data_IF_433161010545
#
_entry.id   IF_433161010545
#
_cell.length_a   1.000
_cell.length_b   1.000
_cell.length_c   1.000
_cell.angle_alpha   90.00
_cell.angle_beta   90.00
_cell.angle_gamma   90.00
#
_symmetry.space_group_name_H-M   'P 1'
#
loop_
_entity.id
_entity.type
_entity.pdbx_description
1 polymer ?
#
# COMPACT_ATOMS: atom_id res chain seq x y z
N UNK A 1 -7.26 -13.57 20.62
CA UNK A 1 -6.80 -11.87 20.18
C UNK A 1 -5.75 -12.06 20.40
N UNK A 2 -5.34 -11.36 18.96
CA UNK A 2 -3.74 -11.48 18.68
C UNK A 2 -3.03 -10.45 19.78
N UNK A 3 -2.20 -11.28 20.12
CA UNK A 3 -1.36 -9.98 21.39
C UNK A 3 -0.42 -9.31 20.88
N UNK A 4 -0.27 -8.49 19.86
CA UNK A 4 0.93 -7.86 19.37
C UNK A 4 1.09 -6.81 20.35
N UNK A 5 2.15 -6.47 20.99
CA UNK A 5 2.88 -5.71 21.47
C UNK A 5 3.09 -4.10 20.91
N UNK A 6 3.52 -4.29 19.45
CA UNK A 6 3.15 -2.76 18.81
C UNK A 6 2.98 -3.50 17.50
N UNK A 7 2.42 -2.25 16.64
CA UNK A 7 1.60 -2.70 14.99
C UNK A 7 3.46 -3.10 14.91
N UNK A 8 4.15 -2.99 14.65
CA UNK A 8 5.27 -3.38 13.89
C UNK A 8 5.61 -5.11 13.90
N UNK A 9 4.85 -5.65 14.47
CA UNK A 9 5.04 -6.98 14.89
C UNK A 9 4.05 -8.13 13.72
N UNK A 10 3.19 -6.83 13.55
CA UNK A 10 2.12 -7.49 12.21
C UNK A 10 2.28 -8.02 10.92
N UNK A 11 2.56 -8.94 10.71
CA UNK A 11 3.22 -9.61 9.60
C UNK A 11 1.87 -8.34 8.43
N UNK A 12 0.94 -8.33 8.12
CA UNK A 12 0.39 -7.46 7.58
C UNK A 12 1.08 -6.24 7.27
N UNK A 13 1.70 -5.38 8.55
CA UNK A 13 2.17 -4.11 8.32
C UNK A 13 3.49 -4.33 7.45
N UNK A 14 4.12 -5.37 8.21
CA UNK A 14 5.53 -5.44 7.18
C UNK A 14 5.34 -5.70 6.12
N UNK A 15 4.33 -6.33 5.26
CA UNK A 15 4.34 -6.49 3.91
C UNK A 15 3.87 -5.33 3.49
N UNK A 16 2.90 -5.18 3.97
CA UNK A 16 2.37 -3.23 3.45
C UNK A 16 3.82 -2.23 3.42
N UNK A 17 4.68 -2.48 4.25
CA UNK A 17 6.25 -1.65 3.96
C UNK A 17 6.68 -1.95 3.15
N UNK A 18 6.46 -3.04 2.95
CA UNK A 18 7.59 -3.62 1.59
C UNK A 18 6.65 -3.28 0.54
N UNK A 19 5.86 -3.22 0.17
CA UNK A 19 4.92 -2.88 -1.32
C UNK A 19 5.23 -1.33 -1.30
N UNK A 20 5.19 -0.69 -0.35
CA UNK A 20 5.08 0.81 -0.45
C UNK A 20 6.77 1.11 -0.91
N UNK A 21 7.95 0.20 -0.42
CA UNK A 21 9.00 0.81 -0.79
C UNK A 21 9.41 -0.06 -2.48
N UNK A 22 8.50 -0.75 -2.68
CA UNK A 22 8.57 -1.08 -4.35
C UNK A 22 7.85 0.14 -5.24
N UNK A 23 6.92 0.27 -5.00
CA UNK A 23 6.08 1.19 -5.29
C UNK A 23 7.15 2.57 -5.39
N UNK A 24 7.86 3.19 -4.19
CA UNK A 24 8.42 4.10 -4.54
C UNK A 24 9.60 4.09 -5.51
N UNK A 25 9.86 2.52 -5.57
CA UNK A 25 11.45 2.50 -6.41
C UNK A 25 10.66 2.57 -7.94
N UNK A 26 9.61 2.20 -7.84
CA UNK A 26 8.76 1.85 -9.57
C UNK A 26 8.46 3.78 -9.52
N UNK A 27 8.06 4.60 -8.73
CA UNK A 27 8.12 5.83 -9.08
C UNK A 27 9.28 6.39 -9.26
N UNK A 28 10.14 6.36 -8.68
CA UNK A 28 11.75 6.77 -9.02
C UNK A 28 12.29 5.98 -10.33
N UNK A 29 11.98 4.73 -10.89
CA UNK A 29 12.66 4.59 -12.13
C UNK A 29 11.89 4.08 -12.92
N UNK A 30 10.93 5.10 -13.00
CA UNK A 30 10.05 4.84 -14.46
C UNK A 30 9.40 6.14 -14.60
N UNK A 31 8.62 5.74 -15.76
CA UNK A 31 7.54 7.26 -16.18
C UNK A 31 6.35 6.85 -15.49
N UNK A 32 6.24 6.92 -14.67
CA UNK A 32 5.12 6.90 -13.84
C UNK A 32 5.18 8.27 -12.89
N UNK A 33 6.45 8.75 -12.85
CA UNK A 33 7.08 9.67 -12.14
C UNK A 33 6.24 10.87 -12.47
N UNK A 34 5.71 11.10 -14.25
CA UNK A 34 5.55 12.09 -14.85
C UNK A 34 3.99 11.74 -14.92
N UNK A 35 3.60 11.16 -14.91
CA UNK A 35 1.94 10.41 -14.60
C UNK A 35 1.87 11.28 -13.13
N UNK A 36 1.11 12.32 -12.76
CA UNK A 36 1.31 13.33 -11.39
C UNK A 36 -0.22 12.57 -10.88
N UNK A 37 -1.26 12.70 -11.55
CA UNK A 37 -2.36 12.14 -10.65
C UNK A 37 -2.42 10.58 -10.65
N UNK A 38 -1.62 9.55 -11.56
CA UNK A 38 -1.78 8.54 -11.11
C UNK A 38 -0.68 8.03 -10.08
N UNK A 39 0.05 8.82 -10.37
CA UNK A 39 1.40 9.01 -9.60
C UNK A 39 0.96 8.98 -7.71
N UNK A 40 0.18 9.81 -7.63
CA UNK A 40 -0.49 10.82 -6.61
C UNK A 40 -1.62 9.12 -6.05
N UNK A 41 -2.43 8.95 -7.14
CA UNK A 41 -3.55 8.25 -6.52
C UNK A 41 -2.94 6.50 -5.79
N UNK A 42 -1.42 5.96 -6.18
CA UNK A 42 -0.82 4.75 -5.73
C UNK A 42 0.12 5.37 -4.40
N UNK A 43 0.17 6.49 -4.49
CA UNK A 43 1.17 6.40 -3.33
C UNK A 43 0.02 6.68 -2.25
N UNK A 44 -1.03 7.25 -2.25
CA UNK A 44 -2.17 7.44 -1.55
C UNK A 44 -2.51 6.16 -1.29
N UNK A 45 -3.47 5.28 -1.92
CA UNK A 45 -3.87 3.90 -2.05
C UNK A 45 -2.77 3.09 -1.33
N UNK A 46 -1.40 2.93 -1.61
CA UNK A 46 -0.20 1.87 -0.99
C UNK A 46 -0.13 2.40 0.34
N UNK A 47 -0.02 4.06 0.58
CA UNK A 47 0.22 4.45 1.92
C UNK A 47 -1.24 4.31 2.76
N UNK A 48 -2.17 4.38 2.31
CA UNK A 48 -3.36 3.69 3.49
C UNK A 48 -3.15 2.36 4.04
N UNK A 49 -3.76 1.23 2.70
CA UNK A 49 -2.97 -0.01 3.11
C UNK A 49 -1.99 -0.28 4.36
N UNK A 50 -0.80 0.60 4.22
CA UNK A 50 0.06 0.43 5.58
C UNK A 50 -0.02 1.18 6.73
N UNK A 51 -0.54 2.30 6.64
CA UNK A 51 -0.89 3.27 7.83
C UNK A 51 -2.66 3.03 8.40
N UNK A 52 -3.35 2.26 8.03
CA UNK A 52 -4.50 1.63 8.56
C UNK A 52 -4.25 1.00 9.31
N UNK A 53 -3.23 -0.34 9.04
CA UNK A 53 -2.93 -1.06 9.97
C UNK A 53 -2.91 -0.44 11.50
N UNK A 54 -1.71 0.14 11.21
CA UNK A 54 -0.97 1.20 12.59
C UNK A 54 -2.14 1.64 13.15
N UNK A 55 -2.70 2.37 12.47
CA UNK A 55 -3.66 3.43 12.96
C UNK A 55 -4.81 2.35 13.76
N UNK A 56 -5.18 1.45 13.25
CA UNK A 56 -6.47 0.76 13.66
C UNK A 56 -5.69 -0.15 15.35
N UNK A 57 -4.72 -0.72 15.34
CA UNK A 57 -3.66 -1.12 16.39
C UNK A 57 -3.90 -0.47 17.46
N UNK A 58 -3.32 0.95 17.00
CA UNK A 58 -3.60 2.43 17.95
C UNK A 58 -5.14 2.60 18.50
N UNK A 59 -6.09 2.40 18.32
CA UNK A 59 -7.07 2.42 18.47
C UNK A 59 -7.24 1.82 19.86
N UNK A 60 -6.76 0.70 20.14
CA UNK A 60 -6.76 -0.20 20.97
C UNK A 60 -8.06 -1.74 21.38
N UNK A 61 -9.51 -1.18 20.21
CA UNK A 61 -10.29 -1.85 20.16
C UNK A 61 -10.25 -3.19 19.18
N UNK A 62 -10.77 -3.66 19.58
CA UNK A 62 -10.65 -5.10 18.31
C UNK A 62 -11.90 -4.61 17.51
N UNK A 63 -12.80 -4.59 17.69
CA UNK A 63 -13.69 -4.25 16.93
C UNK A 63 -13.73 -2.86 15.27
N UNK A 64 -12.68 -1.82 16.23
CA UNK A 64 -12.16 -0.50 15.75
C UNK A 64 -11.15 -1.14 14.67
N UNK A 65 -10.15 -2.35 15.08
CA UNK A 65 -9.13 -2.63 14.33
C UNK A 65 -9.69 -3.48 13.36
N UNK A 66 -10.44 -4.37 13.49
CA UNK A 66 -11.34 -4.56 12.19
C UNK A 66 -11.82 -3.67 10.88
N UNK A 67 -12.62 -2.90 11.18
CA UNK A 67 -12.38 -1.43 10.63
C UNK A 67 -11.63 -1.25 9.66
N UNK A 68 -10.62 -0.87 10.80
CA UNK A 68 -9.04 -0.45 10.21
C UNK A 68 -8.55 -1.33 8.96
N UNK A 69 -8.60 -2.75 9.67
CA UNK A 69 -8.40 -3.49 8.69
C UNK A 69 -9.10 -3.70 7.33
N UNK A 70 -10.12 -3.73 7.49
CA UNK A 70 -10.85 -3.59 6.25
C UNK A 70 -10.50 -2.88 5.31
N UNK A 71 -10.45 -1.11 5.73
CA UNK A 71 -10.01 -0.22 4.91
C UNK A 71 -8.76 -0.47 4.10
N UNK A 72 -7.53 -1.14 5.02
CA UNK A 72 -6.31 -1.32 4.44
C UNK A 72 -6.36 -2.44 3.51
N UNK A 73 -7.11 -3.37 3.83
CA UNK A 73 -7.72 -4.34 2.87
C UNK A 73 -7.99 -4.04 1.19
N UNK A 74 -9.42 -3.07 1.15
CA UNK A 74 -9.16 -2.14 0.40
C UNK A 74 -8.75 -1.38 -0.54
N UNK A 75 -7.67 -0.67 0.05
CA UNK A 75 -6.74 -0.22 -0.22
C UNK A 75 -5.37 -0.54 -0.72
N UNK A 76 -5.12 -2.03 -0.44
CA UNK A 76 -4.44 -2.85 -1.28
C UNK A 76 -4.97 -3.26 -2.78
N UNK A 77 -6.48 -3.48 -2.55
CA UNK A 77 -7.03 -4.04 -3.64
C UNK A 77 -6.82 -3.02 -4.56
N UNK A 78 -6.95 -1.36 -4.53
CA UNK A 78 -7.00 -0.37 -4.74
C UNK A 78 -5.38 -0.17 -5.39
N UNK A 79 -4.49 -0.11 -4.76
CA UNK A 79 -3.33 -0.41 -5.31
C UNK A 79 -2.82 -1.35 -6.31
N UNK A 80 -3.68 -2.54 -6.49
CA UNK A 80 -3.34 -3.54 -7.59
C UNK A 80 -4.12 -3.06 -8.93
N UNK A 81 -5.05 -2.72 -8.61
CA UNK A 81 -6.20 -2.30 -9.94
C UNK A 81 -4.96 -1.16 -10.51
N UNK A 82 -4.34 -0.09 -9.91
CA UNK A 82 -3.91 1.03 -10.51
C UNK A 82 -2.64 0.58 -10.96
N UNK A 83 -2.02 -0.48 -10.33
CA UNK A 83 -0.44 -1.08 -11.18
C UNK A 83 -1.04 -1.37 -12.36
N UNK A 84 -2.19 -1.81 -12.71
CA UNK A 84 -2.41 -2.65 -14.03
C UNK A 84 -2.59 -1.30 -15.15
N UNK A 85 -3.17 -0.11 -14.38
CA UNK A 85 -3.20 0.97 -15.07
C UNK A 85 -1.62 1.43 -15.45
N UNK A 86 -0.59 1.35 -14.70
CA UNK A 86 0.66 1.78 -15.21
C UNK A 86 1.00 0.85 -16.30
N UNK A 87 1.15 -0.15 -16.19
CA UNK A 87 1.19 -1.52 -17.40
C UNK A 87 0.56 -0.98 -18.69
N UNK A 88 -0.78 -0.72 -18.43
CA UNK A 88 -1.73 -0.91 -19.63
C UNK A 88 -1.22 0.94 -20.30
N UNK A 89 -0.84 1.60 -19.44
CA UNK A 89 0.01 3.00 -20.26
C UNK A 89 1.12 2.99 -21.07
N UNK A 90 2.01 1.82 -20.33
CA UNK A 90 3.16 1.77 -20.91
C UNK A 90 4.27 2.60 -19.47
N UNK A 91 4.30 2.78 -18.60
CA UNK A 91 4.75 3.47 -17.76
C UNK A 91 5.74 2.73 -17.09
N UNK A 92 5.61 1.47 -16.60
CA UNK A 92 6.80 0.62 -16.69
C UNK A 92 6.89 -0.32 -17.32
N UNK A 93 8.48 -0.44 -17.50
CA UNK A 93 8.59 -1.80 -18.06
C UNK A 93 8.82 -3.11 -17.66
N UNK A 94 8.53 -4.03 -17.61
CA UNK A 94 9.31 -5.18 -17.20
C UNK A 94 10.03 -6.07 -17.83
N UNK A 95 10.69 -5.95 -18.89
CA UNK A 95 11.70 -6.22 -19.33
C UNK A 95 13.10 -5.52 -18.99
N UNK A 96 13.95 -6.20 -18.20
CA UNK A 96 15.10 -5.85 -18.07
C UNK A 96 16.11 -5.83 -19.08
N UNK A 97 16.02 -6.36 -19.64
CA UNK A 97 16.83 -6.50 -20.34
C UNK A 97 17.03 -6.57 -20.99
#
# INVERSE_FOLDING_TARGET
MATFARFEDIGAWQKSRILCQHISRIISNSDLVKDYKLKDQINGSSGSFMDNIAEGFGRGGNAEFIQFLEISHASAFETQSQLYRVLDRKLYRTTAI
#
